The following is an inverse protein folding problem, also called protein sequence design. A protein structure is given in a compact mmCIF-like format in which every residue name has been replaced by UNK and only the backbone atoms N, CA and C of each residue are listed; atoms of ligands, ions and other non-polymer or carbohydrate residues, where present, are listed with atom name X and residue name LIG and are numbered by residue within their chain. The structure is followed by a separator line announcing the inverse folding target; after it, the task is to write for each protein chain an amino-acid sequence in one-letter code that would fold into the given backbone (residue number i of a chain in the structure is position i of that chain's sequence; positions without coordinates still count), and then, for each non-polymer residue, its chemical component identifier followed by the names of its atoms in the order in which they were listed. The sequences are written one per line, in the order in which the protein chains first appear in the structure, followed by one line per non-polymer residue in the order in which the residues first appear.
data_IF_929397261069
#
_entry.id   IF_929397261069
#
_cell.length_a   1.000
_cell.length_b   1.000
_cell.length_c   1.000
_cell.angle_alpha   90.00
_cell.angle_beta   90.00
_cell.angle_gamma   90.00
#
_symmetry.space_group_name_H-M   'P 1'
#
loop_
_entity.id
_entity.type
_entity.pdbx_description
1 polymer ?
#
# COMPACT_ATOMS: atom_id res chain seq x y z
N UNK A 1 15.15 -27.82 -4.87
CA UNK A 1 15.20 -26.06 -4.27
C UNK A 1 13.93 -26.01 -4.26
N UNK A 2 13.51 -25.66 -3.57
CA UNK A 2 11.58 -25.88 -3.27
C UNK A 2 11.08 -24.64 -2.60
N UNK A 3 10.39 -23.74 -2.91
CA UNK A 3 9.41 -22.73 -2.24
C UNK A 3 9.64 -21.51 -2.47
N UNK A 4 9.69 -20.83 -4.07
CA UNK A 4 8.78 -19.70 -4.01
C UNK A 4 7.53 -20.18 -3.80
N UNK A 5 6.71 -20.30 -2.95
CA UNK A 5 5.47 -20.09 -2.86
C UNK A 5 4.76 -18.98 -3.79
N UNK A 6 4.37 -19.11 -4.86
CA UNK A 6 3.21 -17.95 -5.33
C UNK A 6 2.11 -18.13 -4.00
N UNK A 7 1.84 -16.45 -3.05
CA UNK A 7 1.19 -15.67 -2.37
C UNK A 7 -0.20 -16.39 -2.74
N UNK A 8 -1.13 -16.98 -1.71
CA UNK A 8 -2.64 -17.14 -2.64
C UNK A 8 -3.26 -15.49 -3.21
N UNK A 9 -4.05 -16.26 -3.96
CA UNK A 9 -4.70 -14.54 -5.07
C UNK A 9 -4.83 -13.39 -3.83
N UNK A 10 -5.40 -13.93 -2.42
CA UNK A 10 -6.13 -12.97 -1.43
C UNK A 10 -5.31 -12.47 -0.92
N UNK A 11 -3.85 -12.44 -1.32
CA UNK A 11 -2.58 -11.84 0.13
C UNK A 11 -1.60 -11.37 -1.15
N UNK A 12 -2.14 -11.39 -2.37
CA UNK A 12 -1.14 -10.46 -3.81
C UNK A 12 -2.20 -9.05 -3.70
N UNK A 13 -0.87 -7.99 -3.50
CA UNK A 13 -1.80 -6.78 -4.23
C UNK A 13 -2.49 -6.11 -5.20
N UNK A 14 -3.30 -5.99 -5.36
CA UNK A 14 -4.61 -5.28 -6.49
C UNK A 14 -4.14 -4.64 -7.25
N UNK A 15 -3.21 -3.11 -6.50
CA UNK A 15 -2.80 -2.11 -7.21
C UNK A 15 -1.71 -1.44 -6.39
N UNK A 16 -0.99 -0.59 -7.47
CA UNK A 16 0.07 0.30 -6.64
C UNK A 16 -0.85 1.40 -7.34
N UNK A 17 -0.17 2.44 -6.40
CA UNK A 17 -1.03 4.23 -6.33
C UNK A 17 0.24 4.55 -6.21
N UNK A 18 0.62 5.94 -7.15
CA UNK A 18 1.64 6.65 -7.02
C UNK A 18 1.02 8.01 -6.32
N UNK A 19 1.34 8.40 -5.13
CA UNK A 19 1.25 9.50 -4.66
C UNK A 19 1.94 10.65 -4.46
N UNK A 20 1.38 11.82 -4.33
CA UNK A 20 2.45 13.15 -3.80
C UNK A 20 2.61 13.48 -2.63
N UNK A 21 2.97 12.69 -1.14
CA UNK A 21 2.85 13.02 0.14
C UNK A 21 4.15 13.64 0.96
N UNK A 22 3.65 14.58 1.29
CA UNK A 22 4.78 15.79 2.40
C UNK A 22 5.87 16.34 1.22
N UNK A 23 5.37 16.71 0.18
CA UNK A 23 6.02 16.83 -1.42
C UNK A 23 6.85 15.90 -1.56
N UNK A 24 6.85 14.89 -1.37
CA UNK A 24 7.71 13.48 -1.95
C UNK A 24 6.22 12.88 -2.62
N UNK A 25 7.32 11.87 -3.59
CA UNK A 25 6.47 10.89 -3.84
C UNK A 25 6.81 9.38 -3.43
N UNK A 26 5.28 8.56 -3.31
CA UNK A 26 5.28 7.60 -2.46
C UNK A 26 4.07 6.94 -3.10
N UNK A 27 4.39 5.21 -2.95
CA UNK A 27 3.55 4.24 -3.41
C UNK A 27 2.58 3.73 -2.60
N UNK A 28 1.78 3.54 -2.65
CA UNK A 28 0.86 3.13 -1.71
C UNK A 28 0.34 1.50 -2.54
N UNK A 29 0.24 0.49 -1.76
CA UNK A 29 0.29 -0.87 -2.25
C UNK A 29 -1.22 -1.24 -2.03
N UNK A 30 -2.70 -1.60 -2.67
CA UNK A 30 -3.76 -1.62 -2.05
C UNK A 30 -3.55 -3.16 -2.51
N UNK A 31 -4.21 -3.74 -0.76
CA UNK A 31 -4.31 -5.23 -0.50
C UNK A 31 -5.63 -5.74 -0.98
N UNK A 32 -6.11 -6.84 -1.26
CA UNK A 32 -7.49 -7.02 -1.46
C UNK A 32 -8.54 -7.00 -0.56
N UNK A 33 -8.01 -7.58 0.79
CA UNK A 33 -8.72 -7.28 2.08
C UNK A 33 -8.46 -6.06 3.27
N UNK A 34 -9.82 -6.21 3.88
CA UNK A 34 -9.16 -4.69 4.57
C UNK A 34 -8.60 -5.31 5.86
N UNK A 35 -8.55 -6.53 6.29
CA UNK A 35 -7.75 -7.04 7.08
C UNK A 35 -5.69 -6.93 6.82
N UNK A 36 -5.73 -6.62 5.98
CA UNK A 36 -4.00 -6.29 5.43
C UNK A 36 -3.89 -5.20 5.58
N UNK A 37 -2.64 -4.76 5.96
CA UNK A 37 -2.14 -3.85 6.00
C UNK A 37 -2.20 -3.54 4.66
N UNK A 38 -2.16 -1.57 4.04
CA UNK A 38 -2.36 -1.55 3.10
C UNK A 38 -1.34 -0.26 2.97
N UNK A 39 0.56 -0.56 2.75
CA UNK A 39 1.64 -0.40 3.23
C UNK A 39 1.86 0.76 1.82
N UNK A 40 2.77 1.60 2.40
CA UNK A 40 3.29 3.25 1.85
C UNK A 40 4.63 2.90 2.15
N UNK A 41 5.03 3.04 0.89
CA UNK A 41 6.27 3.00 0.28
C UNK A 41 7.37 4.56 -0.06
N UNK A 42 8.35 4.86 0.00
CA UNK A 42 8.89 5.76 -0.68
C UNK A 42 9.64 5.69 -1.96
N UNK A 43 10.30 6.77 -2.49
CA UNK A 43 11.18 6.20 -3.98
C UNK A 43 12.21 5.32 -3.94
N UNK A 44 12.48 5.14 -2.89
CA UNK A 44 13.56 4.21 -2.37
C UNK A 44 13.24 2.98 -2.00
N UNK A 45 12.50 2.26 -2.37
CA UNK A 45 11.56 1.29 -1.26
C UNK A 45 11.32 1.11 0.18
N UNK A 46 11.53 2.74 0.74
CA UNK A 46 11.55 2.47 2.58
C UNK A 46 10.26 2.57 2.59
N UNK A 47 9.71 0.93 3.62
CA UNK A 47 8.58 1.20 4.03
C UNK A 47 8.15 2.80 5.02
N UNK A 48 7.21 3.46 4.68
CA UNK A 48 7.03 4.44 5.73
C UNK A 48 5.78 4.12 7.10
N UNK A 49 4.87 3.29 6.74
CA UNK A 49 4.16 2.55 7.21
C UNK A 49 2.00 2.38 6.07
N UNK A 50 1.69 1.99 7.10
CA UNK A 50 0.25 1.76 6.69
C UNK A 50 -0.87 2.88 7.20
N UNK A 51 -1.21 3.58 6.46
CA UNK A 51 -2.38 4.50 7.09
C UNK A 51 -3.69 3.93 7.23
N UNK A 52 -4.53 2.84 6.66
CA UNK A 52 -5.27 2.31 6.73
C UNK A 52 -5.23 0.80 6.26
N UNK A 53 -6.01 -0.04 6.42
CA UNK A 53 -5.78 -1.77 6.55
C UNK A 53 -5.72 -2.65 7.92
N UNK A 54 -5.55 -3.49 8.17
CA UNK A 54 -5.91 -4.38 9.07
C UNK A 54 -6.69 -4.50 10.21
N UNK A 55 -6.86 -5.36 10.88
CA UNK A 55 -8.13 -5.77 11.40
C UNK A 55 -8.87 -4.60 12.05
N UNK A 56 -8.44 -3.77 12.72
CA UNK A 56 -8.75 -2.34 12.96
C UNK A 56 -9.27 -1.46 11.52
N UNK A 57 -8.82 -1.33 10.25
CA UNK A 57 -9.36 -0.79 9.24
C UNK A 57 -8.06 0.59 9.81
N UNK A 58 -7.39 1.08 10.65
CA UNK A 58 -6.35 1.99 11.25
C UNK A 58 -5.46 2.40 10.09
N UNK A 59 -4.65 1.28 10.17
CA UNK A 59 -3.22 0.89 9.09
C UNK A 59 -2.96 0.57 11.03
N UNK A 60 -1.40 1.03 10.94
CA UNK A 60 -0.21 0.87 12.10
C UNK A 60 0.09 2.16 12.64
N UNK A 61 -0.89 3.10 12.93
CA UNK A 61 -0.67 4.83 13.12
C UNK A 61 0.58 5.37 12.89
N UNK A 62 1.20 5.11 11.79
CA UNK A 62 2.54 5.56 11.57
C UNK A 62 2.09 6.99 10.53
N UNK A 63 0.98 6.65 9.46
CA UNK A 63 0.66 8.23 9.20
C UNK A 63 -0.47 8.40 9.04
N UNK A 64 -1.05 9.33 10.47
CA UNK A 64 -2.35 9.54 10.67
C UNK A 64 -2.96 10.24 9.84
N UNK A 65 -2.13 11.49 9.10
CA UNK A 65 -2.56 12.25 8.16
C UNK A 65 -2.19 11.75 6.72
N UNK A 66 -2.14 10.70 6.21
CA UNK A 66 -2.19 10.56 4.86
C UNK A 66 -3.37 10.74 4.04
N UNK A 67 -4.44 10.16 4.44
CA UNK A 67 -5.93 10.36 3.58
C UNK A 67 -6.15 11.93 3.72
N UNK A 68 -5.57 13.01 4.22
CA UNK A 68 -5.81 13.95 4.10
C UNK A 68 -4.55 14.90 3.25
N UNK A 69 -3.44 14.26 3.64
CA UNK A 69 -1.98 15.28 2.70
C UNK A 69 -1.91 14.27 1.41
N UNK A 70 -2.05 13.18 0.76
CA UNK A 70 -1.82 12.80 -0.30
C UNK A 70 -2.74 13.08 -1.12
N UNK A 71 -2.24 13.23 -2.51
CA UNK A 71 -2.53 14.16 -3.22
C UNK A 71 -2.03 13.59 -4.66
N UNK A 72 -2.83 14.08 -5.57
CA UNK A 72 -2.34 13.74 -7.02
C UNK A 72 -1.97 12.05 -7.27
N UNK A 73 -3.02 11.17 -7.17
CA UNK A 73 -3.60 9.67 -7.09
C UNK A 73 -3.38 9.54 -8.65
N UNK A 74 -2.56 8.17 -8.77
CA UNK A 74 -2.24 7.93 -10.09
C UNK A 74 -1.67 6.70 -10.13
N UNK A 75 -2.74 5.55 -10.39
CA UNK A 75 -2.38 3.92 -10.67
C UNK A 75 -1.60 4.02 -11.61
N UNK A 76 -0.56 3.24 -11.38
CA UNK A 76 0.48 2.72 -11.81
C UNK A 76 0.89 1.43 -12.46
N UNK A 77 -0.07 0.62 -11.43
CA UNK A 77 -0.34 -1.09 -11.81
C UNK A 77 -1.57 -1.35 -11.39
N UNK A 78 -2.05 -2.60 -11.64
CA UNK A 78 -3.12 -2.80 -11.43
C UNK A 78 -3.12 -4.61 -11.88
N UNK A 79 -3.56 -5.42 -11.06
CA UNK A 79 -3.63 -6.77 -11.14
C UNK A 79 -4.55 -7.13 -12.01
N UNK A 80 -4.98 -7.85 -13.18
CA UNK A 80 -5.42 -8.36 -14.28
C UNK A 80 -5.81 -9.76 -13.97
N UNK A 81 -7.16 -9.11 -13.51
CA UNK A 81 -8.10 -10.19 -13.41
C UNK A 81 -8.54 -12.13 -14.52
#
# INVERSE_FOLDING_TARGET
MDSFKVKPQHEQPQRVIEYSYKGKKVYYVAMPCCDFFNEVYDDKCNLLGSPDGGFSGRGDGKLPDFAKEAKNEKIIWEARH
#
